data_IF_771065798598
#
_entry.id   IF_771065798598
#
_cell.length_a   1.000
_cell.length_b   1.000
_cell.length_c   1.000
_cell.angle_alpha   90.00
_cell.angle_beta   90.00
_cell.angle_gamma   90.00
#
_symmetry.space_group_name_H-M   'P 1'
#
loop_
_entity.id
_entity.type
_entity.pdbx_description
1 polymer ?
#
# COMPACT_ATOMS: atom_id res chain seq x y z
N UNK A 1 8.33 -19.75 -28.15
CA UNK A 1 7.14 -19.29 -29.15
C UNK A 1 7.07 -19.56 -30.26
N UNK A 2 8.91 -19.81 -31.12
CA UNK A 2 8.29 -20.66 -32.50
C UNK A 2 8.03 -22.08 -33.06
N UNK A 3 7.94 -23.17 -31.80
CA UNK A 3 7.32 -24.42 -31.89
C UNK A 3 6.14 -24.23 -31.82
N UNK A 4 5.59 -23.57 -30.91
CA UNK A 4 4.19 -23.06 -30.69
C UNK A 4 3.24 -22.84 -31.97
N UNK A 5 3.73 -22.01 -32.24
CA UNK A 5 3.11 -21.55 -34.04
C UNK A 5 2.99 -22.59 -34.86
N UNK A 6 4.03 -23.66 -35.13
CA UNK A 6 3.82 -24.74 -35.88
C UNK A 6 2.83 -25.79 -35.58
N UNK A 7 3.06 -25.85 -34.20
CA UNK A 7 1.73 -27.38 -33.67
C UNK A 7 0.02 -26.36 -34.01
N UNK A 8 0.02 -25.38 -33.90
CA UNK A 8 -1.47 -24.66 -34.33
C UNK A 8 -1.68 -24.94 -36.30
N UNK A 9 -0.67 -25.35 -36.93
CA UNK A 9 -0.96 -25.52 -38.28
C UNK A 9 -1.28 -26.64 -38.71
N UNK A 10 -0.56 -27.66 -37.62
CA UNK A 10 -0.91 -29.25 -37.53
C UNK A 10 -2.21 -29.64 -37.81
N UNK A 11 -3.40 -29.38 -37.47
CA UNK A 11 -5.43 -29.57 -37.74
C UNK A 11 -5.52 -29.26 -38.87
N UNK A 12 -4.83 -27.76 -39.44
CA UNK A 12 -5.01 -28.09 -40.90
C UNK A 12 -4.33 -28.74 -41.60
N UNK A 13 -2.77 -29.05 -41.92
CA UNK A 13 -2.31 -29.41 -42.82
C UNK A 13 -2.84 -31.03 -42.83
N UNK A 14 -3.31 -31.47 -41.50
CA UNK A 14 -3.45 -33.34 -41.20
C UNK A 14 -5.27 -32.83 -41.98
N UNK A 15 -5.90 -32.05 -41.90
CA UNK A 15 -7.55 -32.05 -42.83
C UNK A 15 -6.58 -31.93 -44.28
N UNK A 16 -5.98 -31.09 -44.66
CA UNK A 16 -5.25 -31.15 -46.07
C UNK A 16 -4.93 -32.20 -46.29
N UNK A 17 -4.86 -32.95 -45.66
CA UNK A 17 -3.85 -34.56 -46.48
C UNK A 17 -5.14 -35.29 -46.47
N UNK A 18 -6.00 -35.57 -45.07
CA UNK A 18 -7.18 -36.57 -45.41
C UNK A 18 -8.11 -36.13 -46.45
N UNK A 19 -8.44 -34.98 -46.72
CA UNK A 19 -9.09 -34.46 -47.52
C UNK A 19 -8.57 -34.85 -49.51
N UNK A 20 -7.46 -34.56 -49.50
CA UNK A 20 -6.36 -35.08 -50.70
C UNK A 20 -6.79 -36.31 -50.71
N UNK A 21 -6.38 -37.07 -49.67
CA UNK A 21 -6.73 -38.70 -50.43
C UNK A 21 -8.23 -38.98 -50.17
N UNK A 22 -9.13 -38.42 -49.44
CA UNK A 22 -10.37 -38.69 -49.92
C UNK A 22 -11.11 -38.19 -51.63
N UNK A 23 -10.43 -36.85 -51.95
CA UNK A 23 -10.52 -36.66 -53.42
C UNK A 23 -10.08 -37.45 -54.53
N UNK A 24 -8.77 -37.96 -53.96
CA UNK A 24 -7.71 -38.40 -54.70
C UNK A 24 -8.64 -40.30 -55.12
N UNK A 25 -9.26 -40.32 -54.65
CA UNK A 25 -9.90 -42.01 -54.28
C UNK A 25 -9.34 -43.00 -53.21
N UNK A 26 -8.15 -42.62 -52.70
CA UNK A 26 -7.49 -43.52 -51.96
C UNK A 26 -7.99 -44.06 -50.79
N UNK A 27 -9.08 -43.29 -50.27
CA UNK A 27 -10.04 -43.81 -49.08
C UNK A 27 -11.37 -43.12 -49.89
N UNK A 28 -12.50 -44.13 -49.09
CA UNK A 28 -13.64 -43.39 -49.48
C UNK A 28 -14.46 -42.49 -49.22
N UNK A 29 -15.06 -41.72 -49.89
CA UNK A 29 -15.66 -40.38 -49.80
C UNK A 29 -17.04 -40.45 -49.87
N UNK A 30 -17.58 -40.78 -48.72
CA UNK A 30 -18.93 -41.14 -48.60
C UNK A 30 -20.09 -39.54 -48.82
N UNK A 31 -20.53 -39.12 -49.76
CA UNK A 31 -21.60 -37.88 -49.88
C UNK A 31 -22.95 -37.76 -48.75
N UNK A 32 -22.19 -36.81 -47.59
CA UNK A 32 -23.12 -36.68 -46.58
C UNK A 32 -24.31 -35.92 -47.31
N UNK A 33 -25.45 -36.56 -47.39
CA UNK A 33 -26.63 -36.06 -48.03
C UNK A 33 -27.77 -35.27 -46.84
N UNK A 34 -27.08 -34.52 -46.87
CA UNK A 34 -27.87 -33.78 -45.88
C UNK A 34 -28.23 -32.33 -46.40
N UNK A 35 -29.15 -31.80 -46.74
CA UNK A 35 -30.05 -30.41 -47.54
C UNK A 35 -28.90 -29.47 -47.94
N UNK A 36 -27.29 -29.14 -48.07
CA UNK A 36 -26.07 -28.85 -48.64
C UNK A 36 -25.48 -29.75 -49.30
N UNK A 37 -25.08 -29.85 -50.36
CA UNK A 37 -24.47 -30.96 -51.12
C UNK A 37 -22.94 -30.98 -50.58
N UNK A 38 -22.44 -30.91 -49.64
CA UNK A 38 -21.22 -31.01 -49.45
C UNK A 38 -20.77 -32.46 -49.12
N UNK A 39 -19.66 -32.81 -49.88
CA UNK A 39 -18.52 -34.07 -50.04
C UNK A 39 -18.54 -34.36 -48.57
N UNK A 40 -17.56 -35.27 -47.89
CA UNK A 40 -16.89 -35.24 -46.52
C UNK A 40 -15.88 -34.63 -46.41
N UNK A 41 -15.20 -34.22 -47.30
CA UNK A 41 -13.86 -34.15 -48.13
C UNK A 41 -14.02 -32.85 -48.04
N UNK A 42 -15.20 -31.33 -48.25
CA UNK A 42 -15.27 -30.49 -47.65
C UNK A 42 -15.44 -30.01 -45.77
N UNK A 43 -16.12 -30.95 -45.67
CA UNK A 43 -16.90 -30.92 -44.01
C UNK A 43 -15.41 -31.12 -43.19
N UNK A 44 -14.32 -32.24 -43.83
CA UNK A 44 -12.63 -32.54 -42.79
C UNK A 44 -11.84 -30.97 -43.08
N UNK A 45 -11.74 -30.51 -44.54
CA UNK A 45 -11.47 -29.27 -44.71
C UNK A 45 -11.60 -28.04 -43.38
N UNK A 46 -13.19 -27.74 -43.70
CA UNK A 46 -13.46 -26.64 -42.71
C UNK A 46 -13.65 -26.50 -41.20
N UNK A 47 -13.60 -27.95 -40.83
CA UNK A 47 -13.37 -28.12 -39.55
C UNK A 47 -11.84 -28.51 -38.89
N UNK A 48 -10.82 -28.43 -39.84
CA UNK A 48 -9.59 -28.33 -40.11
C UNK A 48 -9.35 -26.91 -39.73
N UNK A 49 -9.82 -26.30 -40.50
CA UNK A 49 -9.47 -24.63 -40.41
C UNK A 49 -9.91 -23.49 -39.36
N UNK A 50 -11.20 -23.99 -39.39
CA UNK A 50 -11.99 -24.20 -37.73
C UNK A 50 -11.40 -23.99 -36.45
N UNK A 51 -10.61 -25.68 -36.39
CA UNK A 51 -9.79 -26.12 -35.56
C UNK A 51 -8.13 -25.02 -35.43
N UNK A 52 -7.65 -24.69 -36.57
CA UNK A 52 -6.91 -23.82 -36.40
C UNK A 52 -6.87 -22.87 -36.00
N UNK A 53 -7.74 -21.97 -36.75
CA UNK A 53 -8.29 -20.50 -35.99
C UNK A 53 -8.64 -20.40 -34.85
N UNK A 54 -9.30 -21.45 -33.89
CA UNK A 54 -9.25 -21.34 -32.50
C UNK A 54 -8.11 -21.26 -31.45
N UNK A 55 -7.14 -22.29 -32.31
CA UNK A 55 -5.74 -22.47 -31.56
C UNK A 55 -5.17 -21.14 -32.48
N UNK A 56 -5.15 -20.73 -33.26
CA UNK A 56 -4.00 -19.67 -33.53
C UNK A 56 -4.95 -18.37 -32.16
N UNK A 57 -6.23 -17.84 -32.44
CA UNK A 57 -7.06 -17.37 -31.40
C UNK A 57 -6.34 -17.39 -29.83
N UNK A 58 -6.23 -18.86 -29.08
CA UNK A 58 -5.81 -19.39 -28.21
C UNK A 58 -4.63 -19.00 -27.69
N UNK A 59 -3.08 -18.96 -28.80
CA UNK A 59 -2.00 -18.96 -28.93
C UNK A 59 -2.04 -17.11 -29.06
N UNK A 60 -2.74 -16.26 -29.76
CA UNK A 60 -2.95 -15.28 -29.79
C UNK A 60 -3.06 -14.62 -28.33
N UNK A 61 -4.47 -14.44 -27.74
CA UNK A 61 -4.82 -14.24 -26.78
C UNK A 61 -3.77 -15.01 -25.18
N UNK A 62 -3.40 -15.77 -25.64
CA UNK A 62 -2.45 -16.52 -24.75
C UNK A 62 -0.81 -15.29 -24.09
N UNK A 63 -0.50 -15.24 -25.47
CA UNK A 63 0.55 -14.75 -25.59
C UNK A 63 0.36 -13.17 -25.65
N UNK A 64 -0.82 -12.27 -25.28
CA UNK A 64 -1.43 -10.87 -24.82
C UNK A 64 -1.32 -10.89 -23.59
N UNK A 65 -1.90 -11.96 -23.00
CA UNK A 65 -1.93 -11.82 -21.62
C UNK A 65 -0.37 -11.75 -21.09
N UNK A 66 0.29 -12.80 -21.50
CA UNK A 66 1.77 -13.36 -20.83
C UNK A 66 2.67 -11.93 -21.13
N UNK A 67 2.11 -11.07 -21.99
CA UNK A 67 3.17 -9.83 -22.58
C UNK A 67 2.33 -8.60 -21.55
N UNK A 68 0.87 -8.82 -21.35
CA UNK A 68 0.86 -7.82 -20.42
C UNK A 68 0.68 -7.67 -18.82
N UNK A 69 0.91 -9.26 -18.37
CA UNK A 69 1.68 -9.51 -17.26
C UNK A 69 3.10 -8.70 -17.11
N UNK A 70 3.50 -9.31 -18.12
CA UNK A 70 5.41 -9.22 -17.82
C UNK A 70 5.74 -7.70 -18.22
N UNK A 71 4.65 -7.26 -18.55
CA UNK A 71 4.63 -5.32 -18.55
C UNK A 71 4.00 -4.75 -17.24
N UNK A 72 3.39 -5.48 -16.59
CA UNK A 72 2.89 -5.13 -15.49
C UNK A 72 3.98 -5.06 -14.33
N UNK A 73 4.77 -6.39 -14.06
CA UNK A 73 6.04 -6.98 -13.30
C UNK A 73 7.12 -5.41 -13.16
N UNK A 74 7.60 -5.56 -14.74
CA UNK A 74 8.66 -4.71 -15.17
C UNK A 74 8.20 -2.93 -14.57
N UNK A 75 6.53 -2.76 -14.98
CA UNK A 75 6.51 -1.36 -13.94
C UNK A 75 6.67 -1.01 -12.92
N UNK A 76 6.20 -2.04 -11.78
CA UNK A 76 6.12 -2.33 -10.55
C UNK A 76 7.19 -2.59 -10.26
N UNK A 77 8.03 -3.48 -10.64
CA UNK A 77 10.02 -3.41 -10.07
C UNK A 77 10.46 -1.03 -10.32
N UNK A 78 10.26 -0.83 -11.74
CA UNK A 78 10.58 0.56 -11.82
C UNK A 78 10.30 1.43 -11.05
N UNK A 79 8.70 0.86 -10.25
CA UNK A 79 8.16 1.88 -8.84
C UNK A 79 8.83 1.55 -7.90
N UNK A 80 9.32 0.35 -7.24
CA UNK A 80 9.74 0.09 -6.24
C UNK A 80 11.54 0.46 -6.09
N UNK A 81 11.87 0.38 -7.62
CA UNK A 81 13.39 0.93 -7.36
C UNK A 81 13.34 2.54 -7.31
N UNK A 82 12.58 3.00 -7.79
CA UNK A 82 12.56 4.80 -7.64
C UNK A 82 12.23 5.10 -6.15
N UNK A 83 10.69 4.58 -6.00
CA UNK A 83 10.88 4.82 -4.67
C UNK A 83 11.75 4.61 -3.64
N UNK A 84 12.50 3.45 -3.59
CA UNK A 84 13.62 2.80 -3.10
C UNK A 84 14.60 4.63 -3.20
N UNK A 85 15.01 4.30 -4.37
CA UNK A 85 16.11 5.58 -4.56
C UNK A 85 15.72 6.92 -4.05
N UNK A 86 14.74 7.20 -4.51
CA UNK A 86 14.15 8.60 -3.11
C UNK A 86 14.16 8.27 -1.70
N UNK A 87 13.57 7.16 -1.04
CA UNK A 87 14.18 6.98 0.12
C UNK A 87 15.10 7.11 0.66
N UNK A 88 16.38 6.67 -0.65
CA UNK A 88 18.06 6.27 0.04
C UNK A 88 18.43 8.31 -0.38
N UNK A 89 18.23 9.03 -0.80
CA UNK A 89 18.26 10.46 -1.09
C UNK A 89 17.63 11.43 0.00
N UNK A 90 16.33 10.73 0.53
CA UNK A 90 15.85 11.60 1.51
C UNK A 90 16.53 11.04 2.99
N UNK A 91 17.12 10.41 3.17
CA UNK A 91 17.79 9.82 4.24
C UNK A 91 19.02 10.01 4.32
N UNK A 92 19.91 10.25 3.28
CA UNK A 92 20.82 10.66 2.82
C UNK A 92 21.05 12.53 3.45
N UNK A 93 19.88 13.12 3.03
CA UNK A 93 19.60 14.58 3.69
C UNK A 93 19.21 14.39 4.96
N UNK A 94 18.39 13.89 5.46
CA UNK A 94 17.86 13.82 6.77
C UNK A 94 19.17 13.40 7.66
N UNK A 95 20.05 12.77 7.18
CA UNK A 95 20.75 12.49 8.27
C UNK A 95 22.30 13.38 8.40
N UNK A 96 22.67 13.87 6.53
CA UNK A 96 23.57 15.09 6.86
C UNK A 96 23.62 16.03 7.08
N UNK A 97 22.14 16.99 7.67
CA UNK A 97 21.62 18.04 8.10
C UNK A 97 21.77 17.62 9.94
N UNK A 98 21.74 17.08 10.67
CA UNK A 98 22.17 16.83 11.76
C UNK A 98 23.59 16.94 12.02
N UNK A 99 23.97 16.17 10.78
CA UNK A 99 25.66 15.83 11.68
C UNK A 99 26.29 17.16 10.91
N UNK A 100 26.05 17.61 10.11
CA UNK A 100 26.83 18.86 9.82
C UNK A 100 27.00 20.52 11.34
N UNK A 101 25.22 20.28 11.75
CA UNK A 101 24.97 20.79 12.86
C UNK A 101 26.20 20.29 14.05
N UNK A 102 26.03 18.95 14.10
CA UNK A 102 26.58 18.30 15.16
C UNK A 102 28.18 19.05 14.89
N UNK A 103 28.74 18.81 13.61
CA UNK A 103 30.52 19.55 13.40
C UNK A 103 30.43 20.59 13.78
N UNK A 104 29.79 21.66 13.06
CA UNK A 104 29.77 23.18 13.74
C UNK A 104 29.73 23.23 14.94
N UNK A 105 28.71 22.91 15.69
CA UNK A 105 28.89 22.54 17.31
C UNK A 105 29.94 22.24 17.87
N UNK A 106 30.08 21.00 17.43
CA UNK A 106 31.75 20.31 17.80
C UNK A 106 32.93 21.52 17.91
N UNK A 107 33.05 22.06 16.80
CA UNK A 107 34.09 23.35 16.13
C UNK A 107 34.15 24.30 17.31
N UNK A 108 32.86 24.74 17.32
CA UNK A 108 32.46 26.29 18.22
C UNK A 108 32.89 25.97 19.77
N UNK A 109 32.74 24.83 20.11
CA UNK A 109 33.08 24.30 21.62
C UNK A 109 34.08 25.20 22.41
N UNK A 110 35.06 25.44 21.56
CA UNK A 110 36.20 26.00 21.54
C UNK A 110 35.56 27.85 21.80
N UNK A 111 34.87 27.81 21.55
CA UNK A 111 34.36 29.40 21.79
C UNK A 111 33.43 30.17 23.05
N UNK A 112 32.79 29.07 23.36
CA UNK A 112 31.93 28.80 24.52
C UNK A 112 30.86 27.83 24.84
N UNK A 113 31.04 27.07 26.07
CA UNK A 113 30.04 25.70 26.11
C UNK A 113 28.67 25.59 26.63
N UNK A 114 27.94 26.75 26.39
CA UNK A 114 26.54 26.26 27.23
C UNK A 114 25.51 26.21 26.24
N UNK A 115 25.16 26.90 25.16
CA UNK A 115 24.47 26.81 23.85
C UNK A 115 24.48 25.59 23.18
N UNK A 116 26.52 25.63 22.75
CA UNK A 116 26.56 24.56 21.89
C UNK A 116 26.18 22.80 22.58
N UNK A 117 25.92 22.77 23.56
CA UNK A 117 26.15 21.16 24.31
C UNK A 117 24.51 20.96 23.84
N UNK A 118 23.63 21.70 24.07
CA UNK A 118 21.80 21.92 24.13
C UNK A 118 22.11 21.23 22.75
N UNK A 119 22.08 21.78 21.77
CA UNK A 119 21.80 22.15 20.40
C UNK A 119 22.64 20.57 19.96
N UNK A 120 23.91 20.22 20.33
CA UNK A 120 24.43 19.06 19.94
C UNK A 120 23.34 17.63 20.58
N UNK A 121 23.17 17.85 21.50
CA UNK A 121 22.08 16.56 22.73
C UNK A 121 20.68 16.83 21.55
N UNK A 122 20.52 17.91 21.13
CA UNK A 122 19.25 18.06 20.34
C UNK A 122 19.11 16.77 18.92
N UNK A 123 20.18 17.69 18.60
CA UNK A 123 20.45 16.81 16.91
C UNK A 123 20.72 14.98 17.24
N UNK A 124 21.50 14.54 18.57
CA UNK A 124 21.80 13.23 18.87
C UNK A 124 20.32 12.65 18.88
N UNK A 125 19.82 13.30 19.72
CA UNK A 125 18.33 13.04 20.15
C UNK A 125 17.44 12.91 18.59
N UNK A 126 17.28 13.32 17.81
CA UNK A 126 17.34 13.63 16.17
C UNK A 126 17.34 12.10 15.68
N UNK A 127 18.75 12.23 16.07
CA UNK A 127 19.19 10.60 14.85
C UNK A 127 18.80 9.40 15.42
N UNK A 128 18.66 9.46 16.89
CA UNK A 128 18.38 8.40 17.46
C UNK A 128 16.80 7.92 17.08
N UNK A 129 15.95 9.07 17.18
CA UNK A 129 14.67 9.37 16.51
C UNK A 129 14.45 8.86 15.23
N UNK A 130 15.26 8.89 14.51
CA UNK A 130 15.59 8.34 13.02
C UNK A 130 15.45 6.79 12.53
N UNK A 131 16.63 6.69 13.93
CA UNK A 131 16.78 5.31 13.54
C UNK A 131 16.04 4.10 14.26
N UNK A 132 15.74 4.51 15.29
CA UNK A 132 14.45 3.85 15.60
C UNK A 132 13.28 3.72 14.82
N UNK A 133 13.13 4.78 14.31
CA UNK A 133 11.86 4.68 13.15
C UNK A 133 12.25 3.87 12.46
N UNK A 134 13.52 3.96 11.42
CA UNK A 134 13.55 3.06 10.17
C UNK A 134 14.36 1.35 10.77
N UNK A 135 14.04 1.32 12.51
CA UNK A 135 14.38 -0.27 12.56
C UNK A 135 12.65 -0.44 13.08
N UNK A 136 12.27 0.20 13.30
CA UNK A 136 10.49 -0.41 13.49
C UNK A 136 10.16 -0.38 12.38
N UNK A 137 10.24 -0.02 11.20
CA UNK A 137 10.29 -0.22 9.33
C UNK A 137 10.56 -1.38 8.78
N UNK A 138 12.03 -1.54 9.41
CA UNK A 138 12.74 -2.79 8.65
C UNK A 138 12.13 -4.08 9.52
N UNK A 139 12.15 -4.12 10.79
CA UNK A 139 11.03 -5.32 12.03
C UNK A 139 9.64 -5.45 11.32
N UNK A 140 8.95 -4.53 10.72
CA UNK A 140 7.98 -4.76 10.34
C UNK A 140 8.02 -5.68 8.73
N UNK A 141 8.99 -5.83 8.20
CA UNK A 141 8.99 -6.79 7.06
C UNK A 141 9.04 -8.31 7.52
N UNK A 142 10.06 -8.30 8.19
CA UNK A 142 10.38 -9.49 8.82
C UNK A 142 8.94 -10.68 9.86
N UNK A 143 8.64 -9.71 10.88
CA UNK A 143 7.57 -10.04 11.99
C UNK A 143 6.63 -10.77 11.23
N UNK A 144 6.24 -12.40 12.33
CA UNK A 144 4.67 -12.74 11.88
C UNK A 144 3.94 -11.86 12.44
N UNK A 145 2.73 -11.70 12.11
CA UNK A 145 2.03 -10.97 12.97
C UNK A 145 1.57 -11.84 13.81
N UNK A 146 1.12 -11.74 14.65
CA UNK A 146 0.55 -12.27 15.95
C UNK A 146 -1.16 -11.99 15.57
N UNK A 147 -1.98 -13.13 15.52
CA UNK A 147 -3.62 -13.06 14.91
C UNK A 147 -3.86 -13.50 16.33
N UNK A 148 -4.11 -12.22 16.79
CA UNK A 148 -5.29 -11.89 18.34
C UNK A 148 -6.01 -11.18 18.11
N UNK A 149 -7.50 -11.42 19.14
CA UNK A 149 -8.66 -10.41 18.95
C UNK A 149 -8.59 -9.36 19.63
N UNK A 150 -8.76 -8.49 18.29
CA UNK A 150 -7.93 -7.52 19.40
C UNK A 150 -9.59 -6.27 19.45
N UNK A 151 -10.09 -5.60 20.26
CA UNK A 151 -10.81 -4.77 20.80
C UNK A 151 -10.53 -3.20 20.46
N UNK A 152 -10.65 -2.49 19.30
CA UNK A 152 -10.21 -1.17 18.69
C UNK A 152 -10.57 0.14 19.45
N UNK A 153 -11.42 0.24 20.51
CA UNK A 153 -11.93 0.28 21.71
C UNK A 153 -11.01 1.08 22.46
N UNK A 154 -10.72 -0.38 23.00
CA UNK A 154 -9.30 -0.74 24.07
C UNK A 154 -8.46 0.25 23.61
N UNK A 155 -8.16 -0.63 22.26
CA UNK A 155 -6.90 -0.34 21.91
C UNK A 155 -6.51 1.26 21.81
N UNK A 156 -7.20 1.97 21.49
CA UNK A 156 -7.82 3.62 20.34
C UNK A 156 -7.56 4.63 22.11
N UNK A 157 -8.28 4.06 23.23
CA UNK A 157 -8.37 4.57 24.87
C UNK A 157 -6.88 4.21 25.08
N UNK A 158 -5.80 3.18 25.34
CA UNK A 158 -4.63 2.84 24.99
C UNK A 158 -3.79 3.78 24.25
N UNK A 159 -3.92 4.15 23.14
CA UNK A 159 -3.36 5.47 22.48
C UNK A 159 -3.89 6.68 22.84
N UNK A 160 -4.61 7.14 23.20
CA UNK A 160 -5.29 8.67 23.60
C UNK A 160 -4.36 8.40 24.73
N UNK A 161 -4.77 7.73 25.52
CA UNK A 161 -4.22 7.65 26.70
C UNK A 161 -2.20 7.82 26.87
N UNK A 162 -1.52 7.14 26.04
CA UNK A 162 -0.36 7.49 25.56
C UNK A 162 -0.05 8.95 25.01
N UNK A 163 -0.94 9.24 24.33
CA UNK A 163 -0.89 11.09 23.72
C UNK A 163 -0.44 11.47 24.60
N UNK A 164 -1.63 11.73 25.74
CA UNK A 164 -1.67 12.87 27.01
C UNK A 164 -0.91 12.83 27.47
N UNK A 165 0.01 11.10 28.10
CA UNK A 165 1.16 11.31 28.57
C UNK A 165 2.34 12.39 28.13
N UNK A 166 2.37 12.92 26.58
CA UNK A 166 3.56 13.63 26.34
C UNK A 166 3.45 14.98 26.78
N UNK A 167 4.60 15.52 27.59
CA UNK A 167 4.48 16.49 28.19
C UNK A 167 4.42 17.47 26.94
N UNK A 168 3.58 18.48 27.88
CA UNK A 168 2.46 20.12 27.05
C UNK A 168 1.64 19.62 25.89
N UNK A 169 0.60 18.10 26.50
CA UNK A 169 -0.44 17.66 25.54
C UNK A 169 -1.40 17.22 26.48
N UNK A 170 -1.11 17.24 27.63
CA UNK A 170 -2.06 17.10 29.40
C UNK A 170 -3.44 17.58 29.00
N UNK A 171 -3.35 18.52 28.52
CA UNK A 171 -4.54 19.67 28.37
C UNK A 171 -5.44 19.66 26.80
N UNK A 172 -4.92 18.75 25.88
CA UNK A 172 -5.28 18.46 25.00
C UNK A 172 -6.64 17.93 24.96
N UNK A 173 -7.56 18.60 23.75
CA UNK A 173 -9.15 18.07 23.82
C UNK A 173 -8.97 17.04 22.73
N UNK A 174 -8.50 15.56 23.13
CA UNK A 174 -8.51 14.33 22.15
C UNK A 174 -9.57 13.53 22.81
N UNK A 175 -11.00 13.19 21.49
CA UNK A 175 -11.72 13.02 21.99
C UNK A 175 -12.39 11.36 21.21
N UNK A 176 -12.71 10.70 22.13
CA UNK A 176 -13.35 9.10 21.53
C UNK A 176 -14.92 9.13 21.47
N UNK A 177 -14.95 9.24 19.89
CA UNK A 177 -16.60 9.18 19.73
C UNK A 177 -16.84 7.90 19.45
N UNK A 178 -17.49 6.69 20.18
CA UNK A 178 -17.76 5.78 19.19
C UNK A 178 -19.13 5.73 18.81
N UNK A 179 -19.05 5.15 17.16
CA UNK A 179 -20.49 5.49 16.62
C UNK A 179 -21.76 5.01 17.27
N UNK A 180 -22.83 5.96 17.45
CA UNK A 180 -23.92 5.66 18.37
C UNK A 180 -24.79 4.42 17.66
N UNK A 181 -24.24 2.96 17.84
CA UNK A 181 -24.69 1.97 17.47
C UNK A 181 -25.49 0.78 19.01
N UNK A 182 -25.92 0.72 18.71
CA UNK A 182 -26.53 -0.28 20.15
C UNK A 182 -25.87 -1.79 20.31
N UNK A 183 -25.05 -1.87 19.75
CA UNK A 183 -22.97 -2.72 20.13
C UNK A 183 -22.34 -1.74 19.77
N UNK A 184 -20.98 -2.82 20.28
CA UNK A 184 -19.61 -2.64 20.02
C UNK A 184 -19.62 -2.54 18.53
N UNK A 185 -18.44 -2.19 18.38
CA UNK A 185 -17.86 -2.63 16.62
C UNK A 185 -17.35 -4.36 16.83
N UNK A 186 -17.30 -4.82 16.03
CA UNK A 186 -16.51 -6.11 16.06
C UNK A 186 -15.28 -6.02 16.44
N UNK A 187 -14.38 -6.89 16.90
CA UNK A 187 -13.11 -7.32 16.91
C UNK A 187 -12.46 -7.29 15.69
N UNK A 188 -11.25 -7.02 15.35
CA UNK A 188 -10.39 -7.07 14.51
C UNK A 188 -9.21 -8.19 14.95
N UNK A 189 -8.22 -8.91 14.06
CA UNK A 189 -7.66 -10.01 13.92
C UNK A 189 -6.66 -9.35 13.94
N UNK A 190 -5.28 -9.56 14.66
CA UNK A 190 -4.12 -8.74 14.48
C UNK A 190 -3.00 -8.53 15.25
N UNK A 191 -2.51 -8.01 15.49
CA UNK A 191 -1.04 -7.71 16.16
C UNK A 191 -0.95 -6.39 16.74
N UNK A 192 -1.41 -6.56 18.44
CA UNK A 192 -1.74 -5.37 19.17
C UNK A 192 -0.99 -4.11 19.37
N UNK A 193 0.58 -4.34 19.42
CA UNK A 193 1.33 -3.86 19.53
C UNK A 193 1.46 -2.45 18.32
N UNK A 194 1.79 -3.49 16.90
CA UNK A 194 1.85 -2.88 15.65
C UNK A 194 0.37 -2.16 15.88
N UNK A 195 -0.92 -1.93 15.51
CA UNK A 195 -2.37 -1.18 15.43
C UNK A 195 -1.91 -0.18 16.96
N UNK A 196 -1.52 -0.57 17.70
CA UNK A 196 -1.27 0.37 18.78
C UNK A 196 -0.25 1.45 18.71
N UNK A 197 0.43 1.26 17.99
CA UNK A 197 1.66 2.47 17.23
C UNK A 197 1.16 2.77 16.14
N UNK A 198 0.22 2.42 15.28
CA UNK A 198 -0.56 3.09 14.05
C UNK A 198 -1.42 4.11 14.18
N UNK A 199 -2.07 3.68 15.38
CA UNK A 199 -3.18 4.81 15.99
C UNK A 199 -2.03 5.58 17.05
N UNK A 200 -1.20 5.20 17.72
CA UNK A 200 -0.65 6.31 18.58
C UNK A 200 0.40 7.43 17.40
N UNK A 201 0.62 6.95 16.50
CA UNK A 201 1.59 7.81 15.18
C UNK A 201 0.46 8.57 14.86
N UNK A 202 -0.67 8.33 14.31
CA UNK A 202 -2.14 9.56 13.86
C UNK A 202 -2.69 10.00 14.85
N UNK A 203 -2.49 9.98 16.17
CA UNK A 203 -2.99 10.85 17.27
C UNK A 203 -1.98 12.33 17.46
N UNK A 204 -0.50 11.30 18.00
CA UNK A 204 0.36 11.76 17.73
C UNK A 204 0.55 13.47 16.33
N UNK A 205 0.47 12.41 15.08
CA UNK A 205 0.49 13.73 14.23
C UNK A 205 -0.66 14.83 14.13
N UNK A 206 -1.95 14.42 14.41
CA UNK A 206 -3.02 15.41 14.88
C UNK A 206 -2.96 16.15 16.15
N UNK A 207 -2.14 15.69 17.27
CA UNK A 207 -1.71 16.73 18.20
C UNK A 207 -0.87 17.74 18.06
N UNK A 208 0.58 17.28 16.69
CA UNK A 208 1.31 18.18 16.34
C UNK A 208 1.21 19.59 15.76
N UNK A 209 -0.26 18.63 14.77
CA UNK A 209 -0.49 19.88 13.34
C UNK A 209 -1.86 20.20 14.00
N UNK A 210 -2.54 20.16 15.02
CA UNK A 210 -3.49 20.98 15.48
C UNK A 210 -3.03 22.12 16.26
N UNK A 211 -2.37 22.62 16.50
CA UNK A 211 -1.25 23.33 17.66
C UNK A 211 -2.02 23.64 18.92
N UNK A 212 -1.85 24.59 19.72
CA UNK A 212 -1.98 24.67 21.18
C UNK A 212 -3.90 24.38 21.47
N UNK A 213 -4.67 25.40 20.48
CA UNK A 213 -5.75 25.09 20.83
C UNK A 213 -6.69 24.10 19.92
N UNK A 214 -5.78 22.84 19.28
CA UNK A 214 -6.45 21.76 18.43
C UNK A 214 -7.17 21.01 19.18
N UNK A 215 -8.76 20.76 18.46
CA UNK A 215 -8.87 19.61 18.82
C UNK A 215 -8.72 18.19 18.27
N UNK A 216 -8.74 16.82 18.64
CA UNK A 216 -8.59 15.55 17.72
C UNK A 216 -10.10 14.81 18.48
N UNK A 217 -10.46 14.59 17.17
CA UNK A 217 -11.64 13.79 16.97
C UNK A 217 -10.81 12.11 16.88
N UNK A 218 -11.62 11.24 17.59
CA UNK A 218 -11.28 9.64 17.09
C UNK A 218 -12.31 9.41 16.80
N UNK A 219 -12.77 8.69 15.73
CA UNK A 219 -13.95 8.08 15.56
C UNK A 219 -14.36 6.91 15.14
N UNK A 220 -14.87 5.98 15.87
CA UNK A 220 -14.97 4.42 15.38
C UNK A 220 -15.99 3.92 14.80
N UNK A 221 -16.55 2.63 13.40
CA UNK A 221 -17.40 2.66 13.40
C UNK A 221 -17.48 1.25 12.68
N UNK A 222 -18.54 1.20 11.94
CA UNK A 222 -18.48 0.01 11.09
C UNK A 222 -18.76 0.17 9.41
N UNK A 223 -18.87 -0.16 8.53
CA UNK A 223 -18.66 -0.20 7.02
C UNK A 223 -19.09 -1.67 6.35
N UNK A 224 -19.83 -2.39 6.74
CA UNK A 224 -19.92 -3.51 5.94
C UNK A 224 -18.99 -5.05 7.03
N UNK A 225 -18.25 -5.28 6.30
CA UNK A 225 -17.05 -6.42 6.84
C UNK A 225 -15.96 -5.64 7.53
N UNK A 226 -15.77 -4.30 7.67
CA UNK A 226 -14.92 -3.19 7.64
C UNK A 226 -14.89 -2.36 9.32
N UNK A 227 -14.23 -2.73 10.14
CA UNK A 227 -14.06 -1.59 11.14
C UNK A 227 -13.35 -0.19 10.45
N UNK A 228 -13.91 0.71 10.84
CA UNK A 228 -13.61 2.17 10.24
C UNK A 228 -13.37 3.39 11.86
N UNK A 229 -11.64 3.62 11.70
CA UNK A 229 -11.36 4.25 12.42
C UNK A 229 -11.21 5.81 11.47
N UNK A 230 -11.76 6.66 11.87
CA UNK A 230 -11.36 8.18 11.72
C UNK A 230 -10.26 9.10 12.90
N UNK A 231 -9.47 9.38 12.63
CA UNK A 231 -8.56 9.95 13.24
C UNK A 231 -9.05 12.34 12.69
N UNK A 232 -9.70 12.85 13.37
CA UNK A 232 -9.86 14.14 12.71
C UNK A 232 -9.08 15.18 13.62
N UNK A 233 -8.16 16.23 12.92
CA UNK A 233 -7.35 17.20 13.49
C UNK A 233 -8.28 18.76 12.66
N UNK A 234 -8.37 19.73 13.43
CA UNK A 234 -8.34 21.33 13.06
C UNK A 234 -7.47 21.70 12.62
N UNK A 235 -6.32 21.46 12.34
CA UNK A 235 -4.84 22.18 11.83
C UNK A 235 -4.68 22.70 10.60
N UNK A 236 -4.31 23.11 10.41
CA UNK A 236 -4.17 24.10 8.89
C UNK A 236 -4.07 23.17 7.76
N UNK A 237 -4.35 21.85 7.59
CA UNK A 237 -4.09 20.62 6.40
C UNK A 237 -3.09 20.36 5.63
N UNK A 238 -3.70 20.04 4.86
CA UNK A 238 -2.45 19.29 4.36
C UNK A 238 -2.81 20.13 2.65
N UNK A 239 -1.61 20.39 2.15
CA UNK A 239 -1.84 20.89 0.56
C UNK A 239 -1.67 19.90 -0.39
N UNK A 240 -2.66 19.95 -0.98
CA UNK A 240 -3.04 18.95 -2.24
C UNK A 240 -1.82 18.84 -3.25
N UNK A 241 -1.13 19.12 -3.76
CA UNK A 241 0.16 18.57 -4.06
C UNK A 241 1.26 17.21 -3.00
N UNK A 242 0.80 17.61 -2.04
CA UNK A 242 1.76 17.09 -1.01
C UNK A 242 0.75 15.74 -0.32
N UNK A 243 -0.43 15.48 -0.81
CA UNK A 243 -1.41 14.41 -0.19
C UNK A 243 -0.76 12.79 -0.67
N UNK A 244 -0.15 12.86 -2.37
CA UNK A 244 -0.33 11.33 -2.85
C UNK A 244 1.07 11.32 -1.95
N UNK A 245 2.10 12.05 -1.47
CA UNK A 245 3.30 12.04 -1.10
C UNK A 245 3.34 11.35 1.03
N UNK A 246 2.13 11.96 1.08
CA UNK A 246 2.29 12.18 2.69
C UNK A 246 2.65 10.75 3.17
N UNK A 247 2.25 9.33 2.43
CA UNK A 247 2.91 7.90 2.98
C UNK A 247 4.19 7.83 2.79
N UNK A 248 4.86 8.65 1.83
CA UNK A 248 6.13 7.82 1.93
C UNK A 248 6.93 8.40 3.26
N UNK A 249 8.32 7.18 3.03
CA UNK A 249 9.20 7.48 3.79
C UNK A 249 9.92 8.41 3.82
N UNK A 250 10.09 9.01 4.99
CA UNK A 250 10.80 10.56 5.24
C UNK A 250 10.03 11.45 4.61
N UNK A 251 9.07 11.19 4.55
CA UNK A 251 8.53 12.34 3.55
C UNK A 251 7.77 13.62 4.51
N UNK A 252 8.17 14.82 4.58
CA UNK A 252 7.90 16.19 4.73
C UNK A 252 7.04 16.97 4.10
N UNK A 253 5.69 17.37 4.17
CA UNK A 253 5.21 18.59 3.61
C UNK A 253 5.84 20.19 3.68
N UNK A 254 5.79 21.11 2.93
CA UNK A 254 5.44 22.73 3.37
C UNK A 254 5.15 22.71 4.74
N UNK A 255 3.98 22.95 4.87
CA UNK A 255 3.50 23.14 6.43
C UNK A 255 4.35 22.06 7.17
N UNK A 256 4.83 21.30 6.93
CA UNK A 256 5.76 20.58 8.20
C UNK A 256 6.66 21.11 8.59
N UNK A 257 7.42 22.28 8.33
CA UNK A 257 8.24 22.98 8.71
C UNK A 257 8.41 23.29 9.57
N UNK A 258 9.34 23.48 10.89
CA UNK A 258 9.46 23.71 12.13
C UNK A 258 8.99 22.67 13.31
N UNK A 259 7.94 21.66 12.56
CA UNK A 259 7.10 20.73 13.70
C UNK A 259 8.23 19.81 13.54
N UNK A 260 8.18 19.17 14.91
CA UNK A 260 9.10 18.20 15.34
C UNK A 260 9.20 16.96 14.69
N UNK A 261 9.26 15.96 13.80
CA UNK A 261 9.05 14.76 12.98
C UNK A 261 10.16 14.09 12.52
N UNK A 262 10.24 12.69 12.41
CA UNK A 262 11.33 12.48 11.17
C UNK A 262 10.50 11.99 10.08
N UNK A 263 9.19 12.43 9.72
CA UNK A 263 8.56 11.81 8.40
C UNK A 263 8.09 10.23 8.41
N UNK A 264 8.80 9.67 9.34
CA UNK A 264 8.33 7.91 9.50
C UNK A 264 7.15 7.65 9.89
N UNK A 265 6.18 8.24 10.79
CA UNK A 265 5.32 8.02 11.78
C UNK A 265 4.14 7.69 10.42
N UNK A 266 3.72 8.38 9.23
CA UNK A 266 2.73 7.77 8.11
C UNK A 266 2.93 6.59 7.57
N UNK A 267 4.11 6.64 7.15
CA UNK A 267 4.89 5.45 6.42
C UNK A 267 4.43 3.73 7.46
N UNK A 268 4.92 4.32 8.54
CA UNK A 268 4.66 2.79 9.35
C UNK A 268 3.04 2.73 9.70
N UNK A 269 2.23 3.77 10.05
CA UNK A 269 0.99 3.56 10.28
C UNK A 269 0.36 2.44 8.58
N UNK A 270 0.89 3.42 7.74
CA UNK A 270 0.38 2.90 6.09
C UNK A 270 1.08 1.30 6.09
N UNK A 271 1.93 0.62 6.49
CA UNK A 271 2.60 -0.27 6.72
C UNK A 271 2.32 -1.16 7.42
N UNK A 272 1.84 -0.91 8.81
CA UNK A 272 1.04 -1.70 9.86
C UNK A 272 -0.55 -1.95 9.38
N UNK A 273 -1.11 -0.86 9.09
CA UNK A 273 -2.38 -0.84 8.03
C UNK A 273 -2.61 -2.32 7.19
N UNK A 274 -1.86 -2.20 6.15
CA UNK A 274 -1.66 -2.99 4.86
C UNK A 274 -1.50 -4.34 5.30
N UNK A 275 -0.52 -4.31 6.40
CA UNK A 275 -0.24 -5.95 7.03
C UNK A 275 -1.35 -6.61 7.68
N UNK A 276 -2.43 -6.04 8.26
CA UNK A 276 -3.78 -6.44 9.10
C UNK A 276 -4.45 -6.43 7.50
N UNK A 277 -3.86 -6.19 6.46
CA UNK A 277 -5.48 -6.32 5.50
C UNK A 277 -6.21 -5.43 5.38
N UNK A 278 -5.80 -4.14 6.07
CA UNK A 278 -6.58 -3.05 6.01
C UNK A 278 -6.49 -2.17 4.63
N UNK A 279 -6.66 -0.81 4.89
CA UNK A 279 -6.57 0.25 4.00
C UNK A 279 -6.72 2.06 5.13
N UNK A 280 -5.71 2.47 4.37
CA UNK A 280 -5.58 3.57 5.11
C UNK A 280 -5.78 4.95 4.27
N UNK A 281 -6.45 5.98 4.44
CA UNK A 281 -6.60 7.23 3.22
C UNK A 281 -6.83 8.05 4.22
N UNK A 282 -6.42 9.61 3.45
CA UNK A 282 -6.35 10.65 4.15
C UNK A 282 -7.56 11.71 3.15
N UNK A 283 -8.33 12.51 3.98
CA UNK A 283 -9.13 13.50 3.19
C UNK A 283 -8.39 14.78 3.93
N UNK A 284 -7.83 16.17 3.34
CA UNK A 284 -7.75 17.02 3.62
C UNK A 284 -8.02 18.14 3.19
N UNK A 285 -8.13 19.46 3.79
CA UNK A 285 -8.38 20.72 3.05
C UNK A 285 -7.43 21.81 4.15
N UNK A 286 -6.85 22.89 2.62
CA UNK A 286 -5.99 23.93 3.45
C UNK A 286 -6.91 24.67 4.40
N UNK A 287 -6.34 24.84 5.57
CA UNK A 287 -7.43 25.60 6.41
C UNK A 287 -8.07 24.99 7.54
N UNK A 288 -9.02 23.62 7.04
CA UNK A 288 -9.89 23.10 7.54
C UNK A 288 -9.40 21.85 8.30
N UNK A 289 -8.30 21.41 8.04
CA UNK A 289 -7.90 20.33 8.57
C UNK A 289 -7.70 18.85 8.24
N UNK A 290 -7.49 18.09 8.53
CA UNK A 290 -7.15 16.61 8.21
C UNK A 290 -8.13 15.53 8.74
N UNK A 291 -8.33 14.66 8.01
CA UNK A 291 -8.66 12.99 8.58
C UNK A 291 -8.39 11.96 7.69
N UNK A 292 -7.67 11.58 9.03
CA UNK A 292 -6.89 9.90 8.46
C UNK A 292 -8.51 9.42 8.24
N UNK A 293 -8.51 7.78 7.58
CA UNK A 293 -9.27 6.92 7.74
C UNK A 293 -8.93 5.35 7.80
N UNK A 294 -9.00 4.36 8.47
CA UNK A 294 -8.25 3.20 8.82
C UNK A 294 -9.24 2.56 8.48
N UNK A 295 -9.17 1.79 7.67
CA UNK A 295 -9.94 0.21 7.40
C UNK A 295 -9.25 -0.47 7.95
N UNK A 296 -10.07 -1.50 8.85
CA UNK A 296 -9.65 -3.02 9.09
C UNK A 296 -10.57 -3.89 8.94
N UNK A 297 -10.21 -5.11 7.95
CA UNK A 297 -11.16 -5.96 8.27
C UNK A 297 -12.02 -6.60 9.73
N UNK A 298 -12.86 -6.76 9.88
CA UNK A 298 -13.66 -7.22 11.25
C UNK A 298 -13.38 -8.86 11.28
N UNK A 299 -13.02 -9.51 12.46
CA UNK A 299 -12.95 -11.06 12.55
C UNK A 299 -14.39 -11.08 12.57
N UNK A 300 -14.47 -12.21 11.39
CA UNK A 300 -15.85 -12.84 11.30
C UNK A 300 -16.53 -13.48 12.77
N UNK A 301 -17.56 -12.88 13.19
CA UNK A 301 -18.65 -13.28 14.01
C UNK A 301 -18.30 -15.15 13.67
N UNK A 302 -18.09 -15.82 14.89
CA UNK A 302 -18.04 -17.15 14.83
C UNK A 302 -19.28 -17.86 15.33
#
# INVERSE_FOLDING_TARGET
>A
MRRAFWLAAIPWVLAAILAGALRSGLVANPVLAWQADADLATLVLLGGLSLSGLAWLGCGLSWYWLRRSARALVVERERQAQDHQRFIRRLDHEMKNPLAVLQVSLASLQSGPGQTLATAQEQVARLRRLLQGLRKLSDLDTYAIAAESIDLSDLLGKAIAAAKSVPGWEGRNIELHPQRLPWSPPPVSGDEDLLLLAFYNLIDNACKFGGPAGSVQVRIGEDGAAVVVEVADNGPGIAERDLPHIFEELYRGEGARGIEGSGLGLALVKKAVERHGGTVAVRSRPGQGTVFVVRLPAKPSQ
#
